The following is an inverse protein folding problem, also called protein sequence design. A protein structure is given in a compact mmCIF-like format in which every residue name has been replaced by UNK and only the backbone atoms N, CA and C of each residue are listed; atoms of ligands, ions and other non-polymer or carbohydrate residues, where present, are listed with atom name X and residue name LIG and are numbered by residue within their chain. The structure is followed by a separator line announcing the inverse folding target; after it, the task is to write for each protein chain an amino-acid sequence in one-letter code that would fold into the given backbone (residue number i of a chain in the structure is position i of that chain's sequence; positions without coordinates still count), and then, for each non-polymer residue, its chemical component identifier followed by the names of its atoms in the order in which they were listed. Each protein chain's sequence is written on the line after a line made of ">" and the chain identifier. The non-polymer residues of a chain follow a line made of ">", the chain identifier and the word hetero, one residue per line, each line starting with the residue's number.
data_IF_716641182446
#
_entry.id   IF_716641182446
#
_cell.length_a   1.000
_cell.length_b   1.000
_cell.length_c   1.000
_cell.angle_alpha   90.00
_cell.angle_beta   90.00
_cell.angle_gamma   90.00
#
_symmetry.space_group_name_H-M   'P 1'
#
loop_
_entity.id
_entity.type
_entity.pdbx_description
1 polymer ?
#
# COMPACT_ATOMS: atom_id res chain seq x y z
N UNK A 1 -16.41 -2.55 -2.84
CA UNK A 1 -15.41 -3.76 -3.60
C UNK A 1 -13.77 -3.19 -3.61
N UNK A 2 -13.05 -3.62 -2.97
CA UNK A 2 -11.57 -3.16 -3.66
C UNK A 2 -11.06 -4.04 -4.76
N UNK A 3 -11.73 -4.06 -6.00
CA UNK A 3 -11.45 -5.32 -6.84
C UNK A 3 -9.93 -5.17 -7.43
N UNK A 4 -9.37 -5.89 -7.10
CA UNK A 4 -7.93 -5.66 -7.60
C UNK A 4 -7.25 -5.62 -9.27
N UNK A 5 -8.22 -5.11 -9.90
CA UNK A 5 -8.46 -4.09 -11.38
C UNK A 5 -8.65 -2.85 -11.38
N UNK A 6 -9.32 -2.85 -10.13
CA UNK A 6 -10.07 -1.01 -10.43
C UNK A 6 -9.31 -0.11 -8.98
N UNK A 7 -8.24 0.08 -9.23
CA UNK A 7 -7.60 1.36 -8.56
C UNK A 7 -7.83 3.05 -9.04
N UNK A 8 -8.63 3.72 -8.48
CA UNK A 8 -8.84 4.63 -8.56
C UNK A 8 -9.62 5.60 -9.97
N UNK A 9 -9.71 4.22 -10.91
CA UNK A 9 -9.67 4.28 -12.21
C UNK A 9 -9.99 2.74 -13.06
N UNK A 10 -11.34 2.35 -13.50
CA UNK A 10 -11.64 1.70 -14.49
C UNK A 10 -10.06 0.83 -15.04
N UNK A 11 -10.13 -0.52 -14.77
CA UNK A 11 -8.66 -1.42 -15.00
C UNK A 11 -7.50 -0.84 -15.18
N UNK A 12 -7.00 0.16 -13.93
CA UNK A 12 -5.88 0.54 -13.57
C UNK A 12 -5.81 -0.37 -12.16
N UNK A 13 -4.52 -1.46 -12.24
CA UNK A 13 -4.26 -2.22 -11.47
C UNK A 13 -2.76 -2.28 -11.14
N UNK A 14 -2.57 -2.13 -9.92
CA UNK A 14 -2.05 -1.89 -8.75
C UNK A 14 -0.48 -3.15 -8.96
N UNK A 15 0.87 -2.32 -9.74
CA UNK A 15 2.00 -3.85 -9.52
C UNK A 15 1.50 -4.30 -8.61
N UNK A 16 2.33 -5.92 -8.23
CA UNK A 16 1.90 -7.15 -7.29
C UNK A 16 2.59 -6.70 -6.32
N UNK A 17 3.41 -5.91 -5.78
CA UNK A 17 3.60 -5.41 -4.43
C UNK A 17 2.94 -4.55 -3.70
N UNK A 18 2.30 -3.33 -4.62
CA UNK A 18 1.12 -2.55 -4.63
C UNK A 18 0.21 -2.83 -4.32
N UNK A 19 -0.66 -2.02 -2.87
CA UNK A 19 -1.91 -2.23 -2.63
C UNK A 19 -2.88 -0.70 -3.22
N UNK A 20 -4.11 -0.93 -3.74
CA UNK A 20 -5.10 -0.11 -4.11
C UNK A 20 -5.30 1.10 -2.45
N UNK A 21 -4.68 2.41 -2.97
CA UNK A 21 -5.73 2.99 -1.31
C UNK A 21 -5.89 4.43 -2.09
N UNK A 22 -7.31 4.19 -1.40
CA UNK A 22 -8.32 5.13 -2.36
C UNK A 22 -8.20 4.98 -3.86
N UNK A 23 -7.20 5.70 -4.86
CA UNK A 23 -7.01 5.98 -6.09
C UNK A 23 -5.57 6.26 -6.70
N UNK A 24 -5.01 5.44 -5.12
CA UNK A 24 -2.89 5.44 -5.71
C UNK A 24 -2.62 4.15 -5.55
N UNK A 25 -1.90 3.57 -6.15
CA UNK A 25 -1.48 2.52 -5.60
C UNK A 25 0.31 2.55 -5.01
N UNK A 26 -0.03 1.79 -4.20
CA UNK A 26 1.01 2.19 -3.12
C UNK A 26 1.64 0.76 -2.44
N UNK A 27 3.26 0.64 -2.39
CA UNK A 27 4.06 -0.22 -1.98
C UNK A 27 3.65 -0.50 -0.55
N UNK A 28 2.42 -1.67 0.02
CA UNK A 28 2.65 -1.64 1.37
C UNK A 28 4.05 -2.11 2.27
N UNK A 29 4.79 -2.80 1.20
CA UNK A 29 6.16 -3.40 1.74
C UNK A 29 7.04 -2.62 2.30
N UNK A 30 7.07 -1.26 1.58
CA UNK A 30 8.02 -0.62 1.57
C UNK A 30 7.58 0.98 2.31
N UNK A 31 6.52 0.90 1.81
CA UNK A 31 6.57 2.63 2.32
C UNK A 31 6.02 2.71 3.87
N UNK A 32 6.90 3.34 4.34
CA UNK A 32 6.74 3.55 5.84
C UNK A 32 5.59 4.21 6.44
N UNK A 33 4.65 4.64 5.13
CA UNK A 33 3.23 5.56 5.63
C UNK A 33 2.06 4.60 5.25
N UNK A 34 2.04 3.61 4.51
CA UNK A 34 1.04 2.69 4.27
C UNK A 34 1.31 1.62 4.30
N UNK A 35 2.39 0.93 5.68
CA UNK A 35 2.97 -0.24 5.76
C UNK A 35 2.19 -1.36 6.40
N UNK A 36 2.59 -2.66 5.43
CA UNK A 36 1.07 -3.33 5.78
C UNK A 36 -0.84 -3.26 5.52
N UNK A 37 -0.20 -1.89 5.02
CA UNK A 37 -2.01 -1.53 4.50
C UNK A 37 -2.11 -0.20 4.50
N UNK A 38 -3.08 0.62 3.59
CA UNK A 38 -3.73 1.80 3.28
C UNK A 38 -3.73 2.59 5.01
N UNK A 39 -2.81 3.70 4.54
CA UNK A 39 -2.79 4.73 5.98
C UNK A 39 -2.51 3.76 7.13
N UNK A 40 -1.38 2.96 7.23
CA UNK A 40 -0.50 2.20 8.52
C UNK A 40 0.56 2.85 8.08
N UNK A 41 0.60 4.04 9.23
CA UNK A 41 2.06 4.35 9.19
C UNK A 41 2.85 3.71 10.07
N UNK A 42 4.31 3.74 10.28
CA UNK A 42 5.02 2.82 11.16
C UNK A 42 5.17 3.96 12.51
N UNK A 43 5.78 3.64 13.24
CA UNK A 43 6.22 4.53 14.50
C UNK A 43 7.53 5.53 14.14
N UNK A 44 7.93 6.21 14.84
CA UNK A 44 8.99 7.47 14.18
C UNK A 44 10.14 6.39 14.55
N UNK A 45 11.36 6.15 13.46
CA UNK A 45 12.09 5.49 14.02
C UNK A 45 12.09 3.82 13.09
N UNK A 46 10.72 3.52 13.06
CA UNK A 46 10.82 2.31 12.34
C UNK A 46 10.52 2.04 10.80
N UNK A 47 10.96 1.58 9.97
CA UNK A 47 11.23 0.88 8.56
C UNK A 47 10.21 0.20 8.27
N UNK A 48 9.46 0.22 7.67
CA UNK A 48 8.44 -0.66 6.98
C UNK A 48 9.02 -1.86 5.81
N UNK A 49 9.58 -3.04 6.91
CA UNK A 49 10.05 -4.21 5.82
C UNK A 49 9.23 -5.55 5.67
N UNK A 50 8.74 -5.81 4.12
CA UNK A 50 8.24 -6.45 4.09
C UNK A 50 6.70 -6.52 4.59
N UNK A 51 5.99 -4.89 4.74
CA UNK A 51 5.17 -5.30 5.04
C UNK A 51 4.64 -5.13 6.48
N UNK A 52 5.70 -4.95 7.18
CA UNK A 52 5.71 -5.01 8.88
C UNK A 52 6.82 -4.02 9.21
N UNK A 53 6.25 -2.92 10.17
CA UNK A 53 6.78 -1.90 10.81
C UNK A 53 7.71 -2.60 11.60
N UNK A 54 9.33 -2.32 11.75
CA UNK A 54 10.46 -2.85 12.51
C UNK A 54 11.24 -1.54 13.14
#
# INVERSE_FOLDING_TARGET
>A
MKDLFNCGMCGYKCKYSEICCKVQCVNASLDKRNCGGCHKKCKKGEFCVYGMCN
#
